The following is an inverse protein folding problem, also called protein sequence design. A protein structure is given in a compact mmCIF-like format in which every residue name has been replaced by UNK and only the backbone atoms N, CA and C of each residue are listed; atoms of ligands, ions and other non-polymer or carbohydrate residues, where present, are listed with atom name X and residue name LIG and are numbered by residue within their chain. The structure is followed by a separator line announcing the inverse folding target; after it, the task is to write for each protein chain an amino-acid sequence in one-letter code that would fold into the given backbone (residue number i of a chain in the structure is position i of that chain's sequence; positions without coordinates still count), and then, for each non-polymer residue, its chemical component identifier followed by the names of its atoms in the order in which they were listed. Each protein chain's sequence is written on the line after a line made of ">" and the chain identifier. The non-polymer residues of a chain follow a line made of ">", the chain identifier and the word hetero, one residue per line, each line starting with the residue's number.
data_IF_428104560083
#
_entry.id   IF_428104560083
#
_cell.length_a   1.000
_cell.length_b   1.000
_cell.length_c   1.000
_cell.angle_alpha   90.00
_cell.angle_beta   90.00
_cell.angle_gamma   90.00
#
_symmetry.space_group_name_H-M   'P 1'
#
loop_
_entity.id
_entity.type
_entity.pdbx_description
1 polymer ?
#
# COMPACT_ATOMS: atom_id res chain seq x y z
N UNK A 1 -17.33 3.49 26.86
CA UNK A 1 -16.79 3.61 25.71
C UNK A 1 -17.59 4.13 24.34
N UNK A 2 -17.02 5.16 23.55
CA UNK A 2 -17.57 5.60 22.19
C UNK A 2 -18.17 4.59 21.90
N UNK A 3 -19.36 4.67 20.91
CA UNK A 3 -19.89 3.77 20.06
C UNK A 3 -19.66 4.36 18.71
N UNK A 4 -18.76 5.07 18.49
CA UNK A 4 -18.62 5.44 17.16
C UNK A 4 -18.55 4.41 15.85
N UNK A 5 -19.82 4.67 14.84
CA UNK A 5 -19.59 3.66 13.84
C UNK A 5 -18.83 3.99 13.12
N UNK A 6 -17.89 2.96 12.30
CA UNK A 6 -16.78 2.61 11.77
C UNK A 6 -16.96 2.22 10.47
N UNK A 7 -16.93 2.75 8.93
CA UNK A 7 -17.24 1.99 7.89
C UNK A 7 -15.96 1.62 7.64
N UNK A 8 -15.83 0.49 6.95
CA UNK A 8 -14.31 -0.53 6.34
C UNK A 8 -15.13 -0.56 4.98
N UNK A 9 -14.27 -0.07 4.06
CA UNK A 9 -14.49 -0.22 3.01
C UNK A 9 -13.26 -0.94 1.96
N UNK A 10 -14.18 -1.72 1.31
CA UNK A 10 -13.49 -2.99 0.61
C UNK A 10 -13.53 -2.90 -0.89
N UNK A 11 -12.50 -2.30 -2.30
CA UNK A 11 -12.40 -2.41 -3.09
C UNK A 11 -12.14 -4.11 -4.00
N UNK A 12 -13.76 -4.23 -4.56
CA UNK A 12 -13.31 -5.61 -4.72
C UNK A 12 -13.38 -5.69 -6.20
N UNK A 13 -12.27 -6.66 -6.64
CA UNK A 13 -12.44 -6.69 -8.19
C UNK A 13 -11.17 -7.71 -8.40
N UNK A 14 -11.51 -9.16 -9.17
CA UNK A 14 -10.62 -10.48 -9.02
C UNK A 14 -10.46 -11.22 -8.02
N UNK A 15 -10.94 -11.05 -6.73
CA UNK A 15 -10.57 -11.57 -5.61
C UNK A 15 -11.42 -12.75 -5.42
N UNK A 16 -12.25 -13.34 -6.23
CA UNK A 16 -12.66 -14.61 -5.63
C UNK A 16 -12.22 -15.81 -4.86
N UNK A 17 -11.00 -15.80 -5.07
CA UNK A 17 -10.19 -16.65 -4.26
C UNK A 17 -9.66 -16.44 -2.71
N UNK A 18 -10.05 -15.27 -2.32
CA UNK A 18 -9.43 -14.71 -1.16
C UNK A 18 -10.68 -13.94 -0.06
N UNK A 19 -11.98 -13.36 -0.95
CA UNK A 19 -12.26 -12.15 -0.74
C UNK A 19 -13.36 -13.20 0.54
N UNK A 20 -14.00 -14.42 0.51
CA UNK A 20 -14.35 -14.88 2.04
C UNK A 20 -13.58 -14.54 3.31
N UNK A 21 -12.45 -15.05 3.13
CA UNK A 21 -11.84 -14.84 4.72
C UNK A 21 -11.53 -13.26 4.49
N UNK A 22 -11.38 -12.08 4.12
CA UNK A 22 -11.62 -10.64 3.97
C UNK A 22 -12.52 -10.65 4.74
N UNK A 23 -14.16 -10.87 4.15
CA UNK A 23 -15.32 -10.55 4.99
C UNK A 23 -15.51 -11.04 6.00
N UNK A 24 -14.96 -12.13 6.39
CA UNK A 24 -14.97 -13.17 7.74
C UNK A 24 -14.48 -12.54 8.96
N UNK A 25 -13.20 -12.24 8.48
CA UNK A 25 -12.45 -11.38 9.25
C UNK A 25 -13.03 -10.02 9.64
N UNK A 26 -13.52 -9.42 8.76
CA UNK A 26 -13.80 -7.68 9.17
C UNK A 26 -15.76 -8.26 10.18
N UNK A 27 -16.20 -9.73 10.07
CA UNK A 27 -17.43 -9.67 10.66
C UNK A 27 -17.13 -10.11 12.21
N UNK A 28 -15.98 -10.93 12.02
CA UNK A 28 -15.62 -11.48 13.13
C UNK A 28 -15.01 -10.22 14.21
N UNK A 29 -15.12 -8.94 13.92
CA UNK A 29 -14.54 -8.36 14.64
C UNK A 29 -15.23 -8.19 16.18
N UNK A 30 -14.78 -7.45 17.26
CA UNK A 30 -15.16 -7.33 19.05
C UNK A 30 -15.67 -6.14 18.70
N UNK A 31 -15.26 -5.26 18.09
CA UNK A 31 -16.08 -3.90 17.57
C UNK A 31 -17.53 -4.25 16.98
N UNK A 32 -18.37 -3.89 17.90
CA UNK A 32 -19.86 -4.26 16.74
C UNK A 32 -19.97 -3.17 16.05
N UNK A 33 -20.14 -2.14 16.26
CA UNK A 33 -20.95 -1.23 15.66
C UNK A 33 -19.71 -0.44 14.75
N UNK A 34 -20.13 -1.48 13.71
CA UNK A 34 -19.36 -1.28 12.39
C UNK A 34 -20.12 -1.54 10.98
N UNK A 35 -19.84 -0.81 9.68
CA UNK A 35 -20.51 -1.38 8.54
C UNK A 35 -19.05 -1.74 7.82
N UNK A 36 -19.80 -2.76 7.07
CA UNK A 36 -18.53 -3.23 5.69
C UNK A 36 -19.08 -2.60 3.95
N UNK A 37 -18.74 -1.91 3.83
CA UNK A 37 -18.93 -1.38 1.85
C UNK A 37 -18.11 -2.32 1.38
N UNK A 38 -18.49 -3.18 0.71
CA UNK A 38 -18.19 -4.16 -0.59
C UNK A 38 -18.31 -3.10 -1.89
N UNK A 39 -17.15 -2.48 -2.34
CA UNK A 39 -17.50 -1.92 -3.81
C UNK A 39 -17.10 -3.39 -4.97
N UNK A 40 -17.95 -3.49 -5.72
CA UNK A 40 -17.83 -4.35 -6.37
C UNK A 40 -17.39 -3.72 -7.76
N UNK A 41 -15.93 -3.65 -8.18
CA UNK A 41 -15.70 -3.01 -9.13
C UNK A 41 -15.78 -3.50 -10.82
N UNK A 42 -16.98 -4.13 -10.86
CA UNK A 42 -17.41 -4.36 -12.08
C UNK A 42 -16.56 -5.76 -12.20
N UNK A 43 -16.38 -6.57 -10.99
CA UNK A 43 -15.37 -8.15 -11.79
C UNK A 43 -15.77 -9.47 -12.04
N UNK A 44 -15.32 -9.33 -13.37
CA UNK A 44 -15.67 -10.22 -13.97
C UNK A 44 -15.82 -12.12 -13.51
N UNK A 45 -15.23 -12.73 -12.42
CA UNK A 45 -15.95 -13.16 -11.67
C UNK A 45 -16.99 -13.48 -10.59
N UNK A 46 -16.79 -14.55 -9.43
CA UNK A 46 -17.81 -14.59 -8.77
C UNK A 46 -18.00 -13.32 -7.38
N UNK A 47 -17.01 -12.79 -7.78
CA UNK A 47 -16.96 -11.83 -6.20
C UNK A 47 -18.56 -10.61 -6.31
N UNK A 48 -19.02 -10.52 -7.31
CA UNK A 48 -20.73 -9.78 -7.50
C UNK A 48 -21.34 -10.29 -6.43
N UNK A 49 -21.88 -11.95 -6.97
CA UNK A 49 -22.52 -12.50 -6.47
C UNK A 49 -21.88 -13.03 -4.68
N UNK A 50 -20.80 -13.23 -4.59
CA UNK A 50 -20.27 -13.43 -3.13
C UNK A 50 -20.59 -12.28 -2.00
N UNK A 51 -20.39 -10.75 -2.83
CA UNK A 51 -20.94 -9.55 -1.92
C UNK A 51 -22.58 -9.75 -1.69
N UNK A 52 -22.92 -10.06 -2.81
CA UNK A 52 -24.73 -10.16 -2.86
C UNK A 52 -25.02 -11.49 -1.34
N UNK A 53 -24.61 -12.17 -1.45
CA UNK A 53 -24.58 -13.46 -0.17
C UNK A 53 -24.63 -13.25 1.43
N UNK A 54 -23.49 -12.10 1.00
CA UNK A 54 -22.85 -11.70 1.99
C UNK A 54 -23.88 -10.64 2.80
N UNK A 55 -24.24 -9.53 2.35
CA UNK A 55 -25.04 -8.56 2.54
C UNK A 55 -26.92 -9.08 2.61
N UNK A 56 -27.05 -10.20 2.06
CA UNK A 56 -28.58 -11.07 2.40
C UNK A 56 -28.06 -11.66 3.90
N UNK A 57 -27.07 -11.66 4.37
CA UNK A 57 -26.95 -12.91 5.72
C UNK A 57 -26.39 -12.15 6.67
N UNK A 58 -25.97 -10.53 6.79
CA UNK A 58 -25.62 -9.78 7.65
C UNK A 58 -25.76 -8.44 7.49
N UNK A 59 -26.84 -7.86 8.07
CA UNK A 59 -27.34 -6.30 7.62
C UNK A 59 -25.99 -4.99 7.76
N UNK A 60 -24.79 -5.15 8.43
CA UNK A 60 -23.64 -4.24 8.43
C UNK A 60 -22.87 -4.33 7.04
N UNK A 61 -23.49 -5.34 6.16
CA UNK A 61 -22.55 -5.26 4.63
C UNK A 61 -23.56 -4.33 3.77
N UNK A 62 -23.00 -3.48 3.29
CA UNK A 62 -23.57 -2.69 1.84
C UNK A 62 -22.65 -3.68 0.89
N UNK A 63 -23.54 -3.52 -0.24
CA UNK A 63 -22.77 -3.79 -1.29
C UNK A 63 -23.08 -2.89 -2.62
N UNK A 64 -22.06 -2.25 -3.07
CA UNK A 64 -21.99 -1.03 -4.01
C UNK A 64 -21.99 -1.69 -5.67
N UNK A 65 -21.97 -2.06 -6.50
CA UNK A 65 -21.92 -2.55 -7.85
C UNK A 65 -21.72 -1.09 -8.88
N UNK A 66 -20.32 -1.46 -9.46
CA UNK A 66 -20.05 -0.38 -10.76
C UNK A 66 -18.88 -1.23 -11.72
N UNK A 67 -19.19 -0.25 -12.53
CA UNK A 67 -18.44 -0.66 -13.96
C UNK A 67 -16.86 -0.49 -13.53
N UNK A 68 -16.41 -1.18 -14.20
CA UNK A 68 -14.87 -1.13 -13.53
C UNK A 68 -13.80 0.13 -13.95
N UNK A 69 -13.62 0.72 -12.53
CA UNK A 69 -12.78 2.28 -13.05
C UNK A 69 -11.45 2.06 -11.83
N UNK A 70 -11.47 1.39 -11.43
CA UNK A 70 -10.11 0.69 -11.23
C UNK A 70 -9.95 1.05 -9.32
N UNK A 71 -9.03 0.84 -8.20
CA UNK A 71 -9.24 0.72 -7.14
C UNK A 71 -9.87 2.12 -6.55
N UNK A 72 -8.70 3.16 -6.92
CA UNK A 72 -9.18 4.65 -6.27
C UNK A 72 -10.63 4.74 -6.73
N UNK A 73 -11.32 4.81 -7.73
CA UNK A 73 -12.79 5.11 -8.03
C UNK A 73 -13.64 4.27 -6.91
N UNK A 74 -13.25 2.81 -6.83
CA UNK A 74 -14.01 1.74 -5.92
C UNK A 74 -13.81 2.28 -4.54
N UNK A 75 -12.50 2.53 -3.61
CA UNK A 75 -12.29 3.06 -2.70
C UNK A 75 -13.03 4.60 -2.62
N UNK A 76 -12.98 4.96 -3.61
CA UNK A 76 -13.81 6.90 -3.37
C UNK A 76 -15.14 6.63 -3.23
N UNK A 77 -15.76 5.79 -4.35
CA UNK A 77 -17.05 5.27 -4.20
C UNK A 77 -17.69 4.71 -2.57
N UNK A 78 -16.95 3.94 -2.19
CA UNK A 78 -17.07 3.41 -0.76
C UNK A 78 -17.12 4.31 0.30
N UNK A 79 -16.01 5.48 -0.09
CA UNK A 79 -16.14 6.80 0.90
C UNK A 79 -16.99 7.41 1.01
N UNK A 80 -17.44 7.33 -0.18
CA UNK A 80 -19.09 8.60 -0.69
C UNK A 80 -19.78 8.02 -0.08
N UNK A 81 -19.95 6.32 0.40
CA UNK A 81 -21.14 5.61 0.65
C UNK A 81 -21.20 5.84 2.39
N UNK A 82 -20.02 5.68 2.62
CA UNK A 82 -19.46 5.68 4.05
C UNK A 82 -20.53 6.39 4.89
N UNK A 83 -21.16 6.18 6.32
CA UNK A 83 -22.10 6.73 7.53
C UNK A 83 -21.42 6.89 8.12
N UNK A 84 -20.23 6.36 8.77
CA UNK A 84 -19.36 6.08 9.95
C UNK A 84 -19.03 7.72 10.42
N UNK A 85 -18.50 7.28 11.70
CA UNK A 85 -17.60 8.50 12.13
C UNK A 85 -15.91 8.51 11.42
N UNK A 86 -15.65 7.41 11.52
CA UNK A 86 -14.29 6.84 11.01
C UNK A 86 -14.41 5.89 10.30
N UNK A 87 -13.50 6.67 9.37
CA UNK A 87 -13.11 5.00 8.17
C UNK A 87 -11.82 3.95 8.36
N UNK A 88 -11.73 3.14 7.88
CA UNK A 88 -10.82 2.22 7.48
C UNK A 88 -10.77 1.54 6.08
N UNK A 89 -10.07 1.02 5.40
CA UNK A 89 -9.69 0.48 4.19
C UNK A 89 -9.21 -1.09 4.19
N UNK A 90 -9.92 -1.97 3.93
CA UNK A 90 -9.31 -3.38 3.69
C UNK A 90 -9.20 -3.88 2.48
N UNK A 91 -8.29 -4.46 1.52
CA UNK A 91 -8.03 -4.78 0.60
C UNK A 91 -8.48 -6.57 0.23
N UNK A 92 -9.83 -6.63 -0.49
CA UNK A 92 -10.00 -8.03 -0.35
C UNK A 92 -9.23 -9.75 -0.19
N UNK A 93 -7.80 -9.29 -0.51
CA UNK A 93 -7.03 -10.64 -0.61
C UNK A 93 -6.14 -10.68 0.76
N UNK A 94 -6.42 -9.87 1.72
CA UNK A 94 -5.64 -9.62 2.95
C UNK A 94 -7.42 -9.79 4.24
N UNK A 95 -6.85 -10.11 5.54
CA UNK A 95 -7.48 -10.03 6.67
C UNK A 95 -7.17 -9.92 7.84
N UNK A 96 -7.72 -9.02 8.83
CA UNK A 96 -7.25 -8.31 10.10
C UNK A 96 -7.99 -9.78 11.26
N UNK A 97 -7.01 -8.85 12.25
CA UNK A 97 -7.29 -9.56 13.78
C UNK A 97 -8.82 -8.99 14.48
N UNK A 98 -9.61 -10.08 14.91
CA UNK A 98 -10.69 -9.81 15.52
C UNK A 98 -11.00 -8.36 16.08
N UNK A 99 -9.35 -8.51 16.96
CA UNK A 99 -9.74 -7.04 18.10
C UNK A 99 -9.58 -5.73 17.27
N UNK A 100 -8.94 -5.94 16.00
CA UNK A 100 -8.45 -4.65 15.22
C UNK A 100 -8.99 -3.46 15.48
N UNK A 101 -10.40 -3.35 15.02
CA UNK A 101 -11.22 -1.89 14.84
C UNK A 101 -11.36 -1.63 16.86
N UNK A 102 -12.01 -2.05 17.17
CA UNK A 102 -11.83 -1.80 19.08
C UNK A 102 -10.80 -1.28 19.60
N UNK A 103 -9.36 -1.73 19.23
CA UNK A 103 -7.70 -0.92 19.84
C UNK A 103 -7.55 -0.36 19.04
N UNK A 104 -8.09 0.38 17.37
CA UNK A 104 -8.12 1.31 17.09
C UNK A 104 -8.89 2.63 17.16
N UNK A 105 -10.23 2.54 17.81
CA UNK A 105 -11.18 3.40 18.19
C UNK A 105 -10.49 3.76 19.40
N UNK A 106 -10.42 2.60 20.62
CA UNK A 106 -10.09 2.94 21.89
C UNK A 106 -8.80 3.87 22.00
N UNK A 107 -7.47 3.32 20.71
CA UNK A 107 -6.63 4.52 20.71
C UNK A 107 -7.35 5.79 20.25
N UNK A 108 -7.94 5.65 19.03
CA UNK A 108 -8.68 7.31 18.82
C UNK A 108 -9.38 8.53 19.94
N UNK A 109 -10.17 7.85 20.68
CA UNK A 109 -10.64 8.22 21.61
C UNK A 109 -9.79 8.76 22.91
N UNK A 110 -8.92 7.45 22.92
CA UNK A 110 -7.89 8.32 24.29
C UNK A 110 -6.85 9.33 24.24
N UNK A 111 -6.34 9.62 22.86
CA UNK A 111 -5.70 10.46 22.22
C UNK A 111 -6.43 11.45 21.98
N UNK A 112 -7.37 11.32 21.47
CA UNK A 112 -8.66 12.64 20.79
C UNK A 112 -7.56 12.89 19.45
N UNK A 113 -7.29 11.52 18.63
CA UNK A 113 -6.69 11.23 17.35
C UNK A 113 -7.68 11.26 16.24
N UNK A 114 -7.14 12.01 15.32
CA UNK A 114 -8.01 11.77 13.96
C UNK A 114 -7.75 10.75 12.91
N UNK A 115 -6.27 10.61 12.92
CA UNK A 115 -5.79 9.25 12.56
C UNK A 115 -5.02 8.39 13.18
N UNK A 116 -5.18 7.13 14.08
CA UNK A 116 -4.67 6.03 14.04
C UNK A 116 -4.17 5.67 13.23
N UNK A 117 -2.35 4.97 13.63
CA UNK A 117 -1.73 4.20 12.67
C UNK A 117 -1.33 2.64 13.27
N UNK A 118 -1.37 1.55 13.47
CA UNK A 118 -0.69 0.83 13.55
C UNK A 118 -0.18 -0.39 12.29
N UNK A 119 1.11 -1.34 13.16
CA UNK A 119 1.49 -1.90 12.58
C UNK A 119 0.84 -2.88 11.84
N UNK A 120 1.44 -3.75 10.87
CA UNK A 120 0.97 -4.89 9.88
C UNK A 120 1.95 -6.02 9.68
N UNK A 121 1.58 -7.29 9.39
CA UNK A 121 1.97 -8.25 9.28
C UNK A 121 2.29 -8.88 8.03
N UNK A 122 3.58 -9.37 7.01
CA UNK A 122 3.07 -9.44 5.54
C UNK A 122 2.69 -11.01 6.18
N UNK A 123 2.24 -12.02 5.52
CA UNK A 123 1.74 -13.46 4.69
C UNK A 123 2.61 -13.81 3.99
N UNK A 124 4.06 -13.67 3.81
CA UNK A 124 4.84 -14.87 2.97
C UNK A 124 4.41 -16.42 2.39
N UNK A 125 4.93 -16.66 1.39
CA UNK A 125 5.32 -18.26 1.06
C UNK A 125 6.32 -18.86 2.13
N UNK A 126 6.92 -18.11 2.86
CA UNK A 126 7.99 -18.37 3.56
C UNK A 126 7.78 -18.58 5.38
N UNK A 127 6.47 -17.84 5.62
CA UNK A 127 6.07 -17.75 6.69
C UNK A 127 5.65 -15.92 6.98
N UNK A 128 5.29 -15.57 7.93
CA UNK A 128 5.01 -14.39 8.54
C UNK A 128 6.01 -13.04 9.01
N UNK A 129 6.37 -12.17 8.37
CA UNK A 129 7.19 -10.77 9.17
C UNK A 129 6.29 -10.00 9.43
N UNK A 130 6.51 -9.63 10.64
CA UNK A 130 5.95 -8.54 11.18
C UNK A 130 6.61 -7.27 11.00
N UNK A 131 5.86 -5.97 10.69
CA UNK A 131 6.44 -5.17 10.15
C UNK A 131 5.95 -3.48 10.94
N UNK A 132 7.09 -2.88 11.78
CA UNK A 132 6.97 -1.84 12.80
C UNK A 132 7.13 -0.75 12.21
N UNK A 133 5.93 0.14 11.78
CA UNK A 133 6.18 1.34 11.84
C UNK A 133 7.27 2.51 12.49
N UNK A 134 7.91 1.65 13.53
CA UNK A 134 8.46 2.31 14.85
C UNK A 134 8.64 3.89 15.01
N UNK A 135 6.69 4.56 14.54
CA UNK A 135 7.26 5.58 15.23
C UNK A 135 6.97 5.99 16.53
N UNK A 136 7.63 6.90 16.72
CA UNK A 136 7.78 8.18 18.34
C UNK A 136 6.40 8.37 18.78
N UNK A 137 6.38 8.84 20.12
CA UNK A 137 4.52 8.78 20.54
C UNK A 137 4.23 10.56 20.17
N UNK A 138 5.19 11.13 19.51
CA UNK A 138 5.06 12.39 19.31
C UNK A 138 5.70 12.49 17.96
N UNK A 139 4.83 13.09 16.50
CA UNK A 139 5.30 12.82 14.87
C UNK A 139 4.24 14.48 14.51
N UNK A 140 5.48 15.33 13.99
CA UNK A 140 4.55 15.96 13.23
C UNK A 140 3.92 15.63 11.72
N UNK A 141 3.21 15.98 11.07
CA UNK A 141 2.42 15.43 9.93
C UNK A 141 3.64 15.96 8.88
N UNK A 142 3.99 16.58 8.96
CA UNK A 142 5.94 16.53 7.89
C UNK A 142 6.66 15.28 8.07
N UNK A 143 6.98 14.92 9.45
CA UNK A 143 7.81 13.98 9.69
C UNK A 143 6.98 12.76 9.16
N UNK A 144 5.44 12.79 9.18
CA UNK A 144 4.70 11.37 8.66
C UNK A 144 5.05 11.27 6.86
N UNK A 145 4.79 12.73 6.47
CA UNK A 145 4.85 12.58 4.53
C UNK A 145 6.65 12.26 4.42
N UNK A 146 7.12 12.84 5.33
CA UNK A 146 8.83 12.59 5.21
C UNK A 146 9.00 10.61 5.32
N UNK A 147 8.50 10.23 6.04
CA UNK A 147 8.61 9.25 6.23
C UNK A 147 7.66 7.97 5.52
N UNK A 148 6.64 8.32 4.36
CA UNK A 148 5.64 7.73 3.71
C UNK A 148 6.67 8.44 2.49
N UNK A 149 7.24 8.96 1.88
CA UNK A 149 8.40 9.48 0.93
C UNK A 149 9.34 8.60 0.51
N UNK A 150 9.94 8.41 1.89
CA UNK A 150 11.30 7.34 2.28
C UNK A 150 10.85 6.45 2.27
N UNK A 151 9.78 5.57 2.34
CA UNK A 151 9.25 4.19 2.31
C UNK A 151 9.64 3.48 3.95
N UNK A 152 9.56 4.61 4.86
CA UNK A 152 9.55 4.08 5.98
C UNK A 152 8.50 3.72 6.67
N UNK A 153 7.51 4.56 6.71
CA UNK A 153 5.91 4.39 6.45
C UNK A 153 5.45 3.73 5.74
N UNK A 154 4.37 2.62 5.92
CA UNK A 154 3.42 1.56 5.09
C UNK A 154 2.81 2.77 4.29
N UNK A 155 2.59 3.20 3.04
CA UNK A 155 1.98 3.83 2.05
C UNK A 155 -0.03 3.56 1.58
N UNK A 156 -0.13 2.32 2.51
CA UNK A 156 -1.62 1.72 2.68
C UNK A 156 -2.13 2.21 3.39
N UNK A 157 -3.70 2.67 3.06
CA UNK A 157 -4.50 3.03 3.40
C UNK A 157 -5.53 1.77 4.70
N UNK A 158 -4.83 0.50 4.40
CA UNK A 158 -5.11 -0.67 5.34
C UNK A 158 -4.87 -0.50 6.75
N UNK A 159 -3.52 0.25 7.15
CA UNK A 159 -3.18 0.51 8.36
C UNK A 159 -3.46 1.46 8.95
N UNK A 160 -4.64 2.01 8.58
CA UNK A 160 -5.25 4.19 9.28
C UNK A 160 -6.59 3.67 8.95
N UNK A 161 -7.10 4.02 10.51
CA UNK A 161 -7.94 4.52 10.93
C UNK A 161 -8.20 5.65 10.92
N UNK A 162 -9.14 6.54 10.01
CA UNK A 162 -9.14 7.82 10.06
C UNK A 162 -10.85 8.31 10.02
N UNK A 163 -10.43 9.66 10.62
CA UNK A 163 -12.16 10.29 11.58
C UNK A 163 -12.21 10.97 9.38
N UNK A 164 -13.95 10.24 9.40
CA UNK A 164 -14.24 10.69 8.30
C UNK A 164 -14.36 12.06 7.70
N UNK A 165 -14.41 12.49 8.44
CA UNK A 165 -14.79 14.44 7.55
C UNK A 165 -13.46 15.08 6.79
N UNK A 166 -12.63 14.09 7.09
CA UNK A 166 -11.26 14.36 6.35
C UNK A 166 -11.07 14.30 5.06
N UNK A 167 -11.95 13.23 4.63
CA UNK A 167 -11.86 12.56 3.49
C UNK A 167 -13.20 13.40 2.31
N UNK A 168 -13.73 14.24 3.36
CA UNK A 168 -14.45 15.59 2.42
C UNK A 168 -13.54 16.08 1.38
N UNK A 169 -12.54 16.66 1.87
CA UNK A 169 -11.80 17.54 1.02
C UNK A 169 -10.35 16.82 0.02
N UNK A 170 -10.52 15.42 0.19
CA UNK A 170 -9.75 14.95 -0.47
C UNK A 170 -10.02 13.54 -1.28
N UNK A 171 -10.08 13.70 -2.40
CA UNK A 171 -10.67 13.20 -3.70
C UNK A 171 -9.54 11.67 -3.38
N UNK A 172 -9.64 10.75 -4.17
CA UNK A 172 -8.81 9.99 -4.87
C UNK A 172 -8.09 9.93 -5.98
N UNK A 173 -7.15 9.06 -6.10
CA UNK A 173 -6.47 9.58 -7.58
C UNK A 173 -7.54 9.21 -8.58
N UNK A 174 -6.86 9.21 -10.02
CA UNK A 174 -7.56 9.57 -10.88
C UNK A 174 -7.29 7.54 -11.86
N UNK A 175 -7.91 7.66 -12.36
CA UNK A 175 -8.47 5.87 -12.69
C UNK A 175 -6.66 5.54 -13.51
N UNK A 176 -5.79 6.35 -13.91
CA UNK A 176 -4.82 6.07 -14.82
C UNK A 176 -3.65 5.76 -14.01
N UNK A 177 -3.90 6.00 -12.33
CA UNK A 177 -3.26 6.24 -11.59
C UNK A 177 -3.19 4.42 -10.39
N UNK A 178 -2.63 4.02 -10.92
CA UNK A 178 -2.08 2.52 -10.33
C UNK A 178 -2.03 2.22 -9.15
N UNK A 179 -0.46 2.57 -8.96
CA UNK A 179 0.50 2.42 -7.83
C UNK A 179 0.85 3.93 -6.99
N UNK A 180 1.31 4.05 -6.13
CA UNK A 180 1.71 4.82 -5.22
C UNK A 180 0.04 5.44 -5.24
N UNK A 181 -1.29 5.44 -5.47
CA UNK A 181 -2.24 6.04 -5.39
C UNK A 181 -2.94 6.51 -3.84
N UNK A 182 -2.30 4.87 -3.11
CA UNK A 182 -2.62 5.02 -1.81
C UNK A 182 -1.70 6.25 -0.74
N UNK A 183 -0.33 6.30 -1.09
CA UNK A 183 0.57 7.20 -0.73
C UNK A 183 0.21 8.57 -1.20
N UNK A 184 0.03 8.69 -1.94
CA UNK A 184 -0.40 10.40 -2.67
C UNK A 184 -1.50 10.67 -2.00
N UNK A 185 -2.64 9.74 -1.54
CA UNK A 185 -3.45 9.94 -0.79
C UNK A 185 -3.47 10.20 0.46
N UNK A 186 -2.57 9.15 1.41
CA UNK A 186 -2.48 10.20 2.60
C UNK A 186 -1.66 10.82 2.64
N UNK A 187 -0.87 11.53 2.06
CA UNK A 187 -0.24 12.34 2.03
C UNK A 187 -0.73 13.73 1.65
N UNK A 188 -1.97 13.59 1.17
CA UNK A 188 -2.89 14.60 0.89
C UNK A 188 -4.25 14.41 2.46
N UNK A 189 -3.86 13.59 2.62
CA UNK A 189 -4.45 13.61 4.39
C UNK A 189 -3.49 14.40 5.27
N UNK A 190 -2.86 13.79 5.50
CA UNK A 190 -1.56 14.37 6.66
C UNK A 190 -1.48 16.04 6.17
N UNK A 191 -1.66 16.45 4.94
CA UNK A 191 -1.58 18.21 4.78
C UNK A 191 -2.95 18.97 5.00
N UNK A 192 -3.97 18.12 5.75
CA UNK A 192 -4.93 18.71 6.53
C UNK A 192 -4.21 19.16 8.08
N UNK A 193 -3.30 18.78 8.51
CA UNK A 193 -2.96 19.24 9.77
C UNK A 193 -3.54 18.04 10.69
N UNK A 194 -3.98 16.73 10.25
CA UNK A 194 -5.02 16.10 11.09
C UNK A 194 -3.66 15.96 12.36
N UNK A 195 -4.07 15.28 13.74
CA UNK A 195 -4.21 14.67 14.50
C UNK A 195 -3.76 13.48 14.45
N UNK A 196 -2.45 12.89 14.47
CA UNK A 196 -1.48 11.63 14.35
C UNK A 196 -1.81 10.73 15.77
N UNK A 197 -1.79 9.46 15.87
CA UNK A 197 -1.49 9.05 17.04
C UNK A 197 -1.02 7.17 16.19
N UNK A 198 -0.21 6.42 17.33
CA UNK A 198 0.39 5.56 16.81
C UNK A 198 0.49 4.25 17.66
N UNK A 199 -0.09 2.98 17.09
CA UNK A 199 -0.60 1.61 18.09
C UNK A 199 0.24 0.85 17.76
N UNK A 200 1.55 0.71 18.68
CA UNK A 200 2.57 -0.33 18.09
C UNK A 200 2.31 -1.61 18.21
N UNK A 201 1.09 -2.05 17.39
CA UNK A 201 0.53 -3.68 17.49
C UNK A 201 0.02 -3.35 16.16
N UNK A 202 0.11 -4.75 15.50
CA UNK A 202 0.45 -5.82 14.08
C UNK A 202 -1.51 -6.19 14.33
N UNK A 203 -2.24 -5.62 13.49
CA UNK A 203 -4.09 -6.57 13.42
C UNK A 203 -3.97 -6.88 12.15
N UNK A 204 -3.39 -6.22 11.42
CA UNK A 204 -3.56 -6.32 9.69
C UNK A 204 -2.56 -7.26 9.11
N UNK A 205 -3.43 -8.32 8.33
CA UNK A 205 -2.55 -9.28 7.58
C UNK A 205 -2.59 -9.25 6.29
N UNK A 206 -0.84 -8.88 5.56
CA UNK A 206 -1.10 -8.48 4.58
C UNK A 206 -0.45 -9.24 3.53
N UNK A 207 -1.02 -10.14 2.70
CA UNK A 207 -0.86 -11.23 1.39
C UNK A 207 -0.29 -10.99 0.66
N UNK A 208 1.65 -11.25 0.49
CA UNK A 208 2.13 -11.45 -0.17
C UNK A 208 2.33 -12.50 -1.41
N UNK A 209 1.86 -13.48 -0.97
CA UNK A 209 1.94 -14.59 -2.26
C UNK A 209 0.81 -14.54 -3.07
N UNK A 210 -0.01 -13.26 -3.24
CA UNK A 210 -0.62 -13.20 -4.31
C UNK A 210 0.15 -12.64 -5.68
N UNK A 211 0.20 -13.86 -6.54
CA UNK A 211 0.72 -13.45 -7.87
C UNK A 211 0.03 -12.71 -9.26
N UNK A 212 -1.19 -12.11 -8.53
CA UNK A 212 -1.62 -11.13 -9.83
C UNK A 212 -1.91 -10.60 -8.92
N UNK A 213 -1.08 -10.11 -7.89
CA UNK A 213 -1.51 -8.41 -7.47
C UNK A 213 -1.00 -7.50 -8.24
N UNK A 214 -1.38 -6.62 -8.40
CA UNK A 214 -1.03 -4.88 -9.31
C UNK A 214 0.85 -4.57 -8.93
N UNK A 215 0.95 -4.96 -7.67
CA UNK A 215 2.34 -4.23 -7.34
C UNK A 215 3.26 -5.47 -7.83
N UNK A 216 3.01 -6.99 -7.89
CA UNK A 216 4.13 -7.69 -8.93
C UNK A 216 4.63 -7.98 -9.80
N UNK A 217 3.19 -7.22 -11.05
CA UNK A 217 4.29 -6.94 -12.22
C UNK A 217 4.27 -5.87 -12.59
N UNK A 218 5.41 -4.92 -13.54
CA UNK A 218 5.94 -3.85 -13.75
C UNK A 218 5.92 -4.04 -14.97
N UNK A 219 4.87 -2.72 -15.34
CA UNK A 219 4.33 -2.82 -16.63
C UNK A 219 4.68 -0.88 -17.23
N UNK A 220 4.72 -0.03 -18.16
CA UNK A 220 4.78 0.45 -18.76
C UNK A 220 3.32 1.51 -17.78
N UNK A 221 2.34 0.69 -17.80
CA UNK A 221 1.46 2.17 -17.08
C UNK A 221 1.71 2.03 -15.68
N UNK A 222 2.29 1.38 -14.94
CA UNK A 222 2.75 1.50 -13.54
C UNK A 222 4.05 2.21 -13.38
N UNK A 223 5.13 2.61 -14.28
CA UNK A 223 5.91 3.27 -14.68
C UNK A 223 5.56 4.52 -14.73
N UNK A 224 4.41 4.87 -15.86
CA UNK A 224 3.75 6.35 -16.17
C UNK A 224 3.16 6.72 -14.74
N UNK A 225 2.00 5.66 -14.09
CA UNK A 225 1.13 6.22 -12.50
C UNK A 225 2.56 6.41 -11.69
N UNK A 226 3.99 6.18 -11.26
CA UNK A 226 4.99 6.51 -10.85
C UNK A 226 5.53 8.08 -10.77
N UNK A 227 5.33 8.41 -11.95
CA UNK A 227 5.64 9.42 -12.56
C UNK A 227 4.80 10.28 -11.96
N UNK A 228 3.62 10.10 -12.61
CA UNK A 228 2.40 10.97 -12.19
C UNK A 228 2.40 11.46 -11.13
N UNK A 229 2.48 10.74 -10.12
CA UNK A 229 2.16 10.59 -8.71
C UNK A 229 3.42 11.74 -8.09
N UNK A 230 4.62 11.45 -8.55
CA UNK A 230 5.74 12.53 -8.94
C UNK A 230 5.93 13.59 -9.09
N UNK A 231 5.34 13.95 -10.01
CA UNK A 231 4.84 15.44 -10.90
C UNK A 231 3.30 15.88 -9.73
N UNK A 232 2.45 14.98 -8.85
CA UNK A 232 1.89 15.80 -8.43
C UNK A 232 2.37 16.31 -6.85
N UNK A 233 2.90 15.48 -6.40
CA UNK A 233 3.43 15.38 -5.61
C UNK A 233 4.60 16.83 -5.29
N UNK A 234 5.36 17.17 -6.39
CA UNK A 234 6.63 17.78 -6.55
C UNK A 234 5.13 19.50 -6.93
N UNK A 235 4.57 19.45 -8.15
CA UNK A 235 3.61 20.66 -8.54
C UNK A 235 2.20 21.13 -7.20
N UNK A 236 1.53 19.98 -7.27
CA UNK A 236 0.59 20.22 -6.33
C UNK A 236 0.93 20.58 -5.03
N UNK A 237 1.77 19.46 -4.52
CA UNK A 237 1.94 19.20 -2.61
C UNK A 237 3.28 20.25 -2.59
N UNK A 238 3.76 20.59 -3.78
CA UNK A 238 5.47 21.67 -3.17
C UNK A 238 5.85 20.63 -2.20
N UNK A 239 6.11 19.34 -2.65
CA UNK A 239 6.94 18.49 -1.94
C UNK A 239 8.37 18.85 -2.88
N UNK A 240 9.43 18.34 -1.73
CA UNK A 240 10.78 19.31 -2.31
C UNK A 240 11.62 17.99 -2.78
N UNK A 241 12.31 18.64 -3.73
CA UNK A 241 12.91 17.67 -4.71
C UNK A 241 13.67 16.31 -3.95
N UNK A 242 14.26 16.96 -2.96
CA UNK A 242 14.89 15.97 -1.80
C UNK A 242 14.13 14.50 -1.28
N UNK A 243 12.89 15.20 -1.09
CA UNK A 243 11.74 14.20 -0.57
C UNK A 243 11.89 13.52 -1.58
N UNK A 244 11.44 13.83 -2.74
CA UNK A 244 11.07 13.10 -4.27
C UNK A 244 12.31 11.43 -4.07
N UNK A 245 13.51 11.68 -4.00
CA UNK A 245 14.46 10.93 -4.16
C UNK A 245 13.93 9.19 -4.18
N UNK A 246 13.80 8.95 -2.93
CA UNK A 246 13.15 7.23 -2.97
C UNK A 246 12.53 7.07 -4.23
N UNK A 247 11.31 7.81 -4.56
CA UNK A 247 10.49 7.71 -5.24
C UNK A 247 10.94 7.83 -6.84
N UNK A 248 11.13 9.03 -7.24
CA UNK A 248 12.28 9.24 -8.38
C UNK A 248 13.38 8.16 -8.41
N UNK A 249 14.08 7.28 -7.70
CA UNK A 249 14.96 6.08 -7.87
C UNK A 249 14.47 4.66 -7.93
N UNK A 250 12.76 4.37 -7.81
CA UNK A 250 12.30 3.58 -7.91
C UNK A 250 11.57 3.77 -9.41
N UNK A 251 11.26 4.41 -9.87
CA UNK A 251 10.78 4.60 -11.18
C UNK A 251 12.09 4.37 -11.89
N UNK A 252 13.83 4.55 -11.60
CA UNK A 252 14.86 4.55 -12.65
C UNK A 252 14.70 3.14 -12.62
N UNK A 253 14.63 2.44 -11.37
CA UNK A 253 15.01 0.51 -11.20
C UNK A 253 13.83 0.19 -11.76
N UNK A 254 12.20 0.35 -11.98
CA UNK A 254 11.34 -0.34 -12.97
C UNK A 254 11.63 -0.26 -14.42
N UNK A 255 12.46 0.95 -14.42
CA UNK A 255 13.01 1.19 -15.86
C UNK A 255 14.13 0.25 -16.22
N UNK A 256 14.89 -0.04 -15.64
CA UNK A 256 16.10 -0.86 -15.94
C UNK A 256 15.68 -2.16 -15.86
N UNK A 257 14.59 -3.19 -15.01
CA UNK A 257 13.89 -3.78 -14.79
C UNK A 257 13.54 -4.24 -15.98
N UNK A 258 12.41 -3.46 -16.67
CA UNK A 258 11.87 -3.43 -17.91
C UNK A 258 12.91 -3.19 -19.22
N UNK A 259 14.15 -3.20 -18.91
CA UNK A 259 15.26 -2.80 -20.52
C UNK A 259 14.73 -1.68 -20.95
N UNK A 260 13.99 -0.21 -20.24
CA UNK A 260 14.24 0.61 -21.02
C UNK A 260 15.23 1.50 -20.95
N UNK A 261 16.20 1.03 -20.78
CA UNK A 261 17.63 1.44 -20.39
C UNK A 261 18.35 2.83 -21.34
N UNK A 262 17.75 2.85 -22.68
CA UNK A 262 17.71 4.25 -22.85
C UNK A 262 16.84 5.82 -22.61
N UNK A 263 15.95 5.16 -21.88
CA UNK A 263 15.16 6.29 -20.98
C UNK A 263 15.88 6.64 -19.74
N UNK A 264 16.48 5.72 -18.97
CA UNK A 264 17.33 5.77 -17.64
C UNK A 264 18.00 7.37 -17.71
N UNK A 265 18.80 7.70 -18.66
CA UNK A 265 19.38 8.58 -18.86
C UNK A 265 18.64 10.13 -18.68
N UNK A 266 17.70 9.84 -19.07
CA UNK A 266 16.71 11.21 -19.66
C UNK A 266 15.61 11.49 -18.34
N UNK A 267 15.31 10.45 -17.85
CA UNK A 267 14.51 10.45 -16.96
C UNK A 267 15.22 10.42 -15.45
N UNK A 268 14.85 11.74 -14.57
CA UNK A 268 15.24 12.37 -13.49
C UNK A 268 16.97 12.31 -13.50
N UNK A 269 17.10 13.43 -14.08
CA UNK A 269 18.65 12.94 -14.41
C UNK A 269 19.65 14.38 -13.02
N UNK A 270 18.74 15.06 -12.74
CA UNK A 270 19.16 15.66 -11.10
C UNK A 270 19.18 14.82 -9.97
N UNK A 271 18.97 13.35 -9.93
CA UNK A 271 19.17 12.37 -8.81
C UNK A 271 20.30 11.58 -9.27
N UNK A 272 20.79 11.48 -10.81
CA UNK A 272 21.62 10.77 -11.30
C UNK A 272 23.32 10.76 -10.29
N UNK A 273 23.68 11.99 -9.69
CA UNK A 273 24.57 12.84 -8.94
C UNK A 273 24.91 11.98 -7.46
N UNK A 274 23.26 11.61 -7.06
CA UNK A 274 23.08 11.47 -5.69
C UNK A 274 23.54 9.94 -5.87
N UNK A 275 23.22 9.18 -6.94
CA UNK A 275 22.75 7.77 -7.33
C UNK A 275 24.55 7.48 -7.48
N UNK A 276 25.23 8.08 -7.86
CA UNK A 276 26.40 8.15 -8.13
C UNK A 276 27.14 7.99 -6.40
N UNK A 277 27.04 9.36 -5.85
CA UNK A 277 27.47 9.53 -4.09
C UNK A 277 27.40 8.34 -3.34
N UNK A 278 26.02 7.59 -3.65
CA UNK A 278 25.77 6.49 -2.63
C UNK A 278 26.66 5.46 -3.11
N UNK A 279 27.21 5.36 -3.86
CA UNK A 279 28.49 4.45 -4.18
C UNK A 279 28.18 3.04 -4.70
N UNK A 280 28.82 2.18 -5.08
CA UNK A 280 28.85 0.67 -5.21
C UNK A 280 29.04 -0.19 -3.79
N UNK A 281 27.72 -0.91 -3.05
CA UNK A 281 28.02 -1.22 -1.87
C UNK A 281 28.56 -2.88 -2.45
N UNK A 282 29.33 -3.01 -1.70
CA UNK A 282 29.80 -4.86 -1.18
C UNK A 282 28.62 -5.63 -0.85
N UNK A 283 27.49 -4.86 -0.50
CA UNK A 283 26.76 -5.72 0.60
C UNK A 283 25.91 -7.30 -0.80
N UNK A 284 26.04 -7.99 -0.01
CA UNK A 284 25.54 -8.87 -0.53
C UNK A 284 23.72 -9.07 -0.99
N UNK A 285 23.26 -8.09 -0.36
CA UNK A 285 21.70 -7.93 -0.85
C UNK A 285 21.66 -6.38 -1.14
N UNK A 286 22.17 -5.64 -1.81
CA UNK A 286 22.13 -4.07 -2.49
C UNK A 286 22.28 -4.47 -3.96
N UNK A 287 21.32 -5.72 -4.84
CA UNK A 287 21.85 -5.85 -6.09
C UNK A 287 20.64 -4.57 -6.89
N UNK A 288 20.21 -3.69 -6.54
CA UNK A 288 19.01 -2.61 -6.91
C UNK A 288 19.84 -1.48 -7.33
N UNK A 289 20.70 -1.06 -5.62
CA UNK A 289 21.63 0.01 -5.80
C UNK A 289 23.01 -0.18 -6.98
N UNK A 290 23.68 -1.41 -6.31
CA UNK A 290 24.55 -1.51 -7.76
C UNK A 290 24.44 -1.55 -9.16
N UNK A 291 23.17 -1.92 -9.17
CA UNK A 291 22.71 -2.09 -10.62
C UNK A 291 22.61 -0.80 -11.28
N UNK A 292 21.46 0.38 -10.65
CA UNK A 292 21.42 2.01 -10.82
C UNK A 292 22.61 2.33 -10.61
N UNK A 293 23.43 2.14 -9.95
CA UNK A 293 25.32 2.53 -10.01
C UNK A 293 25.67 2.64 -11.06
N UNK A 294 25.44 1.35 -11.41
CA UNK A 294 25.93 0.92 -12.82
C UNK A 294 25.63 1.54 -14.19
N UNK A 295 24.46 1.59 -14.08
CA UNK A 295 23.46 1.83 -15.43
C UNK A 295 24.17 3.49 -15.36
N UNK A 296 24.38 4.51 -14.48
CA UNK A 296 24.54 5.94 -13.73
C UNK A 296 25.65 5.82 -14.27
N UNK A 297 26.81 5.21 -14.15
CA UNK A 297 27.95 4.95 -14.97
C UNK A 297 28.45 4.99 -16.27
N UNK A 298 27.13 4.73 -17.25
CA UNK A 298 27.26 4.43 -18.25
C UNK A 298 27.35 2.76 -19.45
N UNK A 299 26.81 2.34 -18.02
CA UNK A 299 26.76 0.26 -18.58
C UNK A 299 25.56 -0.18 -18.26
N UNK A 300 24.46 0.55 -18.91
CA UNK A 300 23.10 0.14 -18.65
C UNK A 300 22.95 -1.12 -19.10
N UNK A 301 23.32 -1.41 -20.01
CA UNK A 301 22.85 -2.95 -20.49
C UNK A 301 23.97 -3.79 -19.81
N UNK A 302 25.17 -3.76 -18.99
CA UNK A 302 25.87 -4.63 -17.70
C UNK A 302 24.87 -4.54 -16.81
N UNK A 303 24.51 -3.43 -16.32
CA UNK A 303 23.71 -3.07 -15.35
C UNK A 303 21.99 -3.72 -15.61
N UNK A 304 21.68 -4.21 -16.29
CA UNK A 304 20.55 -5.14 -16.28
C UNK A 304 20.79 -6.66 -16.49
N UNK A 305 21.72 -6.78 -16.70
CA UNK A 305 22.17 -8.68 -16.67
C UNK A 305 22.44 -8.72 -15.50
N UNK A 306 23.49 -7.77 -14.47
CA UNK A 306 23.51 -7.37 -13.00
C UNK A 306 22.67 -8.12 -12.63
N UNK A 307 21.29 -7.10 -12.56
CA UNK A 307 19.86 -7.30 -12.22
C UNK A 307 19.58 -8.50 -12.29
N UNK A 308 19.53 -9.19 -13.28
CA UNK A 308 18.20 -10.34 -13.48
C UNK A 308 19.11 -12.01 -13.32
N UNK A 309 20.90 -11.60 -13.05
CA UNK A 309 21.47 -12.38 -12.45
C UNK A 309 20.75 -12.66 -11.10
N UNK A 310 20.77 -11.47 -10.39
CA UNK A 310 20.87 -11.73 -9.03
C UNK A 310 18.83 -11.56 -8.24
N UNK A 311 18.21 -11.51 -9.27
CA UNK A 311 16.68 -11.97 -9.10
C UNK A 311 16.66 -12.95 -9.44
N UNK A 312 17.40 -14.05 -10.97
CA UNK A 312 17.50 -14.81 -10.77
C UNK A 312 17.86 -15.90 -9.23
N UNK A 313 19.03 -15.82 -8.69
CA UNK A 313 19.80 -15.78 -7.83
C UNK A 313 18.84 -15.89 -6.12
N UNK A 314 18.26 -14.64 -5.88
CA UNK A 314 17.14 -14.71 -4.62
C UNK A 314 15.82 -15.53 -4.89
N UNK A 315 15.14 -15.82 -6.16
CA UNK A 315 14.53 -16.89 -6.29
C UNK A 315 14.52 -18.21 -6.22
N UNK A 316 16.16 -18.60 -6.73
CA UNK A 316 16.78 -19.91 -6.51
C UNK A 316 16.69 -19.72 -4.54
N UNK A 317 17.65 -18.95 -4.40
CA UNK A 317 17.41 -19.34 -2.83
C UNK A 317 16.62 -19.16 -1.69
N UNK A 318 15.50 -18.26 -2.33
CA UNK A 318 14.05 -18.56 -1.75
C UNK A 318 13.22 -20.02 -2.10
N UNK A 319 13.31 -20.16 -3.22
CA UNK A 319 13.32 -22.02 -3.74
C UNK A 319 13.90 -22.88 -2.79
N UNK A 320 15.22 -22.73 -2.60
CA UNK A 320 16.23 -23.87 -1.25
C UNK A 320 15.76 -23.39 -0.31
N UNK A 321 15.02 -22.23 0.40
CA UNK A 321 14.62 -22.24 1.35
C UNK A 321 13.57 -23.09 1.44
N UNK A 322 12.40 -23.01 0.67
CA UNK A 322 11.27 -23.84 0.88
C UNK A 322 11.58 -25.33 0.70
N UNK A 323 12.51 -25.80 0.41
CA UNK A 323 12.96 -27.30 -0.05
C UNK A 323 13.18 -27.77 1.50
N UNK A 324 14.01 -26.87 2.40
CA UNK A 324 14.63 -26.78 3.50
C UNK A 324 13.84 -27.26 4.70
N UNK A 325 12.79 -26.62 4.61
CA UNK A 325 12.09 -26.70 5.96
C UNK A 325 11.01 -27.26 5.69
N UNK A 326 10.69 -28.12 4.06
CA UNK A 326 9.86 -29.37 3.71
C UNK A 326 10.42 -30.39 4.49
N UNK A 327 11.63 -30.66 4.11
CA UNK A 327 12.68 -31.38 4.97
C UNK A 327 12.94 -31.45 6.42
N UNK A 328 12.38 -30.66 6.65
CA UNK A 328 13.00 -29.96 8.71
C UNK A 328 11.65 -30.40 9.56
N UNK A 329 10.72 -30.19 8.59
CA UNK A 329 9.27 -30.28 9.04
C UNK A 329 8.26 -32.08 9.35
#
# INVERSE_FOLDING_TARGET
>A
MDNALVSIIVPVYKAEKYIHQCIDSLLAQTYRNIEVILVDDGSPDHCGKICDEYAAKDCRVKVIHQQNGGVSVARQTGIDHATGEYSIHADPDDWVNPSMIEELVTKAVADNADMVICDYISEGLYGQTYNSSNLPSCLSTDDLIHRLLFQQLHGSCCNKLVKRVYYNSVAFTPQHICIYEDLLYNVRLLRQNIKTSYLPKAFYHYRTSNTNSICNNITDRRIASKKDVIGVLSSELSIQEEDLYVLKKSVLYDLLQTNHTDQLRRTYPEIHHRIRMDGFKWQFFAPLNNSLYLAMKGHARMAYHFLQLNLKFIKWVQRLRKLIKMYVS
#
